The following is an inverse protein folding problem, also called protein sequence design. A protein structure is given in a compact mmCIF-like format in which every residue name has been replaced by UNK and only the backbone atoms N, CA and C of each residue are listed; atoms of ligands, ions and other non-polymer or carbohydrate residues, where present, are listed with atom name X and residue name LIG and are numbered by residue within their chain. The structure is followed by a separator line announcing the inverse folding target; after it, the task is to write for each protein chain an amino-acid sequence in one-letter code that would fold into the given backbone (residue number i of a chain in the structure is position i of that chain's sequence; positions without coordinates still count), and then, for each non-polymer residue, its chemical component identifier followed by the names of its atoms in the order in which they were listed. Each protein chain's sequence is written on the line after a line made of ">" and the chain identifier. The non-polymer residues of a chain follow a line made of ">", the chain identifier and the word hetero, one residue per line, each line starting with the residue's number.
data_IF_847866304233
#
_entry.id   IF_847866304233
#
_cell.length_a   1.000
_cell.length_b   1.000
_cell.length_c   1.000
_cell.angle_alpha   90.00
_cell.angle_beta   90.00
_cell.angle_gamma   90.00
#
_symmetry.space_group_name_H-M   'P 1'
#
loop_
_entity.id
_entity.type
_entity.pdbx_description
1 polymer ?
#
# COMPACT_ATOMS: atom_id res chain seq x y z
N UNK A 1 -57.62 19.96 -2.20
CA UNK A 1 -57.28 20.90 -1.45
C UNK A 1 -57.50 20.46 0.30
N UNK A 2 -56.54 19.92 0.56
CA UNK A 2 -56.23 19.85 2.04
C UNK A 2 -55.38 20.19 2.61
N UNK A 3 -55.41 21.46 3.16
CA UNK A 3 -54.27 22.26 3.93
C UNK A 3 -54.20 22.09 5.49
N UNK A 4 -52.97 21.15 6.01
CA UNK A 4 -52.44 21.33 6.94
C UNK A 4 -50.91 21.74 7.66
N UNK A 5 -51.68 23.34 8.01
CA UNK A 5 -50.47 23.60 8.45
C UNK A 5 -50.69 23.04 10.58
N UNK A 6 -49.70 22.66 11.03
CA UNK A 6 -49.08 22.78 12.28
C UNK A 6 -48.71 23.53 13.53
N UNK A 7 -48.62 24.43 14.49
CA UNK A 7 -48.09 25.03 15.06
C UNK A 7 -47.19 24.81 16.32
N UNK A 8 -46.25 25.66 16.49
CA UNK A 8 -45.11 25.68 17.78
C UNK A 8 -45.81 25.44 18.61
N UNK A 9 -45.44 24.62 19.61
CA UNK A 9 -45.43 24.89 20.96
C UNK A 9 -43.76 24.45 21.43
N UNK A 10 -43.37 25.43 21.96
CA UNK A 10 -41.93 25.98 23.02
C UNK A 10 -42.73 25.18 24.30
N UNK A 11 -41.90 24.63 24.88
CA UNK A 11 -41.52 24.07 26.86
C UNK A 11 -40.57 25.06 27.25
N UNK A 12 -40.40 25.68 28.32
CA UNK A 12 -39.72 26.13 29.16
C UNK A 12 -39.11 25.59 29.94
N UNK A 13 -37.42 25.04 30.50
CA UNK A 13 -37.07 24.81 31.15
C UNK A 13 -37.38 23.25 32.27
N UNK A 14 -36.38 22.96 33.17
CA UNK A 14 -35.31 23.61 34.02
C UNK A 14 -34.59 21.96 35.02
N UNK A 15 -33.09 22.18 34.91
CA UNK A 15 -32.18 21.40 36.15
C UNK A 15 -30.96 22.45 35.64
N UNK A 16 -30.20 22.63 36.44
CA UNK A 16 -30.41 22.61 38.04
C UNK A 16 -29.32 22.86 38.35
N UNK A 17 -28.68 24.09 39.43
CA UNK A 17 -27.53 24.72 39.57
C UNK A 17 -26.79 23.93 40.64
N UNK A 18 -25.36 23.71 40.82
CA UNK A 18 -24.59 23.38 41.45
C UNK A 18 -23.09 23.12 41.17
N UNK A 19 -22.62 24.00 42.29
CA UNK A 19 -20.78 23.46 42.41
C UNK A 19 -19.65 24.49 41.49
N UNK A 20 -19.43 25.41 41.93
CA UNK A 20 -17.98 25.70 41.44
C UNK A 20 -16.80 24.83 41.89
N UNK A 21 -15.71 25.24 41.19
CA UNK A 21 -14.06 24.62 41.66
C UNK A 21 -13.62 25.47 40.75
N UNK A 22 -12.04 25.38 41.07
CA UNK A 22 -11.10 26.91 40.80
C UNK A 22 -10.87 27.14 39.75
N UNK A 23 -10.83 28.45 38.93
CA UNK A 23 -9.85 28.85 38.01
C UNK A 23 -8.32 29.17 38.31
N UNK A 24 -7.53 28.26 38.23
CA UNK A 24 -5.96 29.01 38.00
C UNK A 24 -5.57 28.94 36.81
N UNK A 25 -5.41 30.06 36.67
CA UNK A 25 -5.00 30.46 34.87
C UNK A 25 -3.56 30.36 34.71
N UNK A 26 -2.67 29.68 33.66
CA UNK A 26 -1.91 29.76 33.07
C UNK A 26 -2.32 30.19 31.46
N UNK A 27 -2.20 31.79 31.29
CA UNK A 27 -2.04 31.97 29.83
C UNK A 27 -1.28 31.70 28.83
N UNK A 28 -1.21 30.81 27.69
CA UNK A 28 -0.54 30.60 26.61
C UNK A 28 -1.46 30.42 25.81
N UNK A 29 -1.12 31.38 24.37
CA UNK A 29 -1.28 31.86 23.33
C UNK A 29 -2.30 30.58 22.21
N UNK A 30 -3.30 30.39 21.46
CA UNK A 30 -3.77 29.50 20.48
C UNK A 30 -2.55 29.85 19.41
N UNK A 31 -1.96 28.65 19.02
CA UNK A 31 -1.39 28.83 17.78
C UNK A 31 -2.09 27.05 16.72
N UNK A 32 -2.90 27.61 15.79
CA UNK A 32 -3.50 26.80 15.09
C UNK A 32 -2.86 25.17 14.61
N UNK A 33 -3.37 24.07 15.15
CA UNK A 33 -2.65 22.89 14.51
C UNK A 33 -2.07 23.01 13.57
N UNK A 34 -0.72 22.80 12.96
CA UNK A 34 0.08 21.97 12.74
C UNK A 34 -0.58 20.25 12.43
N UNK A 35 -0.94 19.45 12.04
CA UNK A 35 -0.99 18.25 12.30
C UNK A 35 0.74 17.70 12.34
N UNK A 36 1.45 17.75 13.01
CA UNK A 36 2.50 16.87 13.42
C UNK A 36 2.16 15.56 13.80
N UNK A 37 2.31 14.56 13.15
CA UNK A 37 2.29 13.18 13.07
C UNK A 37 3.03 12.56 14.24
N UNK A 38 2.34 12.63 15.83
CA UNK A 38 3.07 11.53 16.32
C UNK A 38 3.35 10.24 16.61
N UNK A 39 4.55 9.91 16.26
CA UNK A 39 5.31 8.93 15.64
C UNK A 39 4.62 8.13 17.21
N UNK A 40 3.75 6.75 17.39
CA UNK A 40 3.46 6.43 18.38
C UNK A 40 4.63 5.46 18.33
N UNK A 41 4.79 5.76 19.74
CA UNK A 41 5.76 4.60 20.12
C UNK A 41 5.65 2.97 19.67
N UNK A 42 6.54 2.97 19.15
CA UNK A 42 7.01 0.80 18.91
C UNK A 42 6.37 0.28 19.42
N UNK A 43 5.64 -0.56 19.72
CA UNK A 43 5.35 -1.82 19.62
C UNK A 43 6.17 -2.79 19.48
N UNK A 44 7.17 -3.25 19.91
CA UNK A 44 8.56 -3.83 19.36
C UNK A 44 8.22 -4.96 18.48
N UNK A 45 8.31 -4.99 17.87
CA UNK A 45 8.49 -5.83 15.99
C UNK A 45 9.37 -7.26 17.15
N UNK A 46 9.03 -8.49 17.29
CA UNK A 46 9.93 -9.45 17.34
C UNK A 46 10.83 -9.37 16.67
N UNK A 47 12.22 -9.46 17.36
CA UNK A 47 13.29 -9.78 15.86
C UNK A 47 13.34 -10.81 15.09
N UNK A 48 13.69 -10.89 14.18
CA UNK A 48 12.94 -11.79 13.04
C UNK A 48 13.28 -13.63 13.29
N UNK A 49 14.31 -13.63 13.90
CA UNK A 49 15.16 -14.72 14.75
C UNK A 49 13.86 -15.53 15.67
N UNK A 50 12.74 -15.24 16.01
CA UNK A 50 11.50 -16.28 17.06
C UNK A 50 10.29 -15.94 16.32
N UNK A 51 10.30 -15.17 15.29
CA UNK A 51 9.19 -15.36 14.69
C UNK A 51 8.38 -16.40 14.19
N UNK A 52 7.23 -16.89 14.53
CA UNK A 52 7.02 -18.16 13.98
C UNK A 52 5.36 -18.17 12.90
N UNK A 53 4.98 -16.44 12.72
CA UNK A 53 3.73 -16.59 12.14
C UNK A 53 4.19 -15.17 11.37
N UNK A 54 4.00 -15.53 10.53
CA UNK A 54 4.54 -14.61 9.06
C UNK A 54 3.43 -13.94 8.35
N UNK A 55 2.03 -14.66 9.01
CA UNK A 55 0.73 -13.81 7.96
C UNK A 55 0.27 -12.21 8.22
N UNK A 56 -0.25 -11.90 7.64
CA UNK A 56 -0.75 -10.48 7.28
C UNK A 56 0.31 -9.80 6.41
N UNK A 57 0.25 -8.56 6.55
CA UNK A 57 1.12 -7.28 5.86
C UNK A 57 2.47 -7.58 5.92
N UNK A 58 2.95 -8.10 4.75
CA UNK A 58 4.72 -7.89 4.53
C UNK A 58 5.53 -6.66 4.16
N UNK A 59 5.88 -5.77 5.23
CA UNK A 59 6.89 -5.15 5.05
C UNK A 59 8.41 -4.87 5.32
N UNK A 60 9.25 -3.86 4.83
CA UNK A 60 10.37 -3.96 5.11
C UNK A 60 10.67 -2.30 5.79
N UNK A 61 11.54 -2.62 6.94
CA UNK A 61 11.77 -1.41 7.79
C UNK A 61 13.27 -0.78 7.12
N UNK A 62 13.40 -0.51 6.31
CA UNK A 62 14.82 0.46 5.69
C UNK A 62 14.51 0.42 4.55
N UNK A 63 14.44 2.27 4.49
CA UNK A 63 14.79 2.72 2.90
C UNK A 63 16.18 3.25 3.15
N UNK A 64 16.54 4.01 2.01
CA UNK A 64 17.95 5.01 1.62
C UNK A 64 16.79 6.03 1.35
N UNK A 65 17.29 7.18 2.11
CA UNK A 65 16.84 8.59 2.04
C UNK A 65 17.28 9.28 1.49
N UNK A 66 18.78 9.00 0.74
CA UNK A 66 20.00 10.18 0.52
C UNK A 66 19.32 10.85 -0.20
N UNK A 67 18.67 10.81 -1.15
CA UNK A 67 17.91 11.27 -1.97
C UNK A 67 17.60 12.55 -1.80
N UNK A 68 17.06 12.99 -0.65
CA UNK A 68 16.53 14.26 -0.13
C UNK A 68 14.97 14.10 0.51
N UNK A 69 14.20 15.00 0.26
CA UNK A 69 13.02 14.74 1.49
C UNK A 69 12.03 14.31 0.07
N UNK A 70 11.40 13.69 0.29
CA UNK A 70 10.55 13.00 -0.45
C UNK A 70 9.10 14.09 -0.62
N UNK A 71 8.86 14.23 -2.19
CA UNK A 71 7.81 14.96 -2.57
C UNK A 71 7.10 14.16 -3.11
N UNK A 72 5.34 14.13 -2.85
CA UNK A 72 4.93 13.53 -3.35
C UNK A 72 4.39 13.70 -4.62
N UNK A 73 3.65 12.52 -5.80
CA UNK A 73 3.51 13.65 -6.82
C UNK A 73 2.38 14.54 -7.08
N UNK A 74 2.22 15.02 -8.02
CA UNK A 74 1.37 16.53 -8.30
C UNK A 74 0.82 16.43 -9.86
N UNK A 75 -0.25 17.15 -9.95
CA UNK A 75 -0.75 17.16 -11.70
C UNK A 75 0.23 17.16 -12.57
N UNK A 76 1.74 18.00 -12.20
CA UNK A 76 2.55 18.39 -12.71
C UNK A 76 3.90 18.12 -12.38
N UNK A 77 4.22 17.55 -11.90
CA UNK A 77 5.10 16.30 -12.07
C UNK A 77 5.37 14.95 -10.97
N UNK A 78 6.14 14.18 -11.29
CA UNK A 78 6.14 12.99 -10.92
C UNK A 78 6.45 13.13 -9.09
N UNK A 79 6.46 12.03 -8.53
CA UNK A 79 7.08 12.32 -6.80
C UNK A 79 8.81 12.02 -7.11
N UNK A 80 9.10 12.88 -6.08
CA UNK A 80 10.49 13.01 -6.38
C UNK A 80 11.22 12.38 -4.70
N UNK A 81 12.65 12.15 -4.86
CA UNK A 81 13.16 11.79 -3.76
C UNK A 81 12.63 10.70 -2.92
N UNK A 82 12.04 9.73 -4.14
CA UNK A 82 11.46 8.48 -3.72
C UNK A 82 12.27 7.60 -2.49
N UNK A 83 12.39 6.97 -1.08
CA UNK A 83 13.04 6.46 -0.69
C UNK A 83 13.50 4.67 -1.26
N UNK A 84 14.70 4.47 -1.57
CA UNK A 84 14.83 3.29 -2.41
C UNK A 84 14.95 2.37 -0.81
N UNK A 85 13.68 1.04 -1.57
CA UNK A 85 13.76 0.00 -0.61
C UNK A 85 15.43 -0.65 -0.55
N UNK A 86 15.72 -1.28 0.89
CA UNK A 86 16.53 -1.91 1.34
C UNK A 86 16.46 -3.78 1.54
N UNK A 87 17.08 -4.66 0.55
CA UNK A 87 16.59 -5.42 0.83
C UNK A 87 16.96 -6.30 1.86
N UNK A 88 16.75 -6.48 2.98
CA UNK A 88 17.36 -7.23 4.23
C UNK A 88 17.84 -8.15 3.80
N UNK A 89 18.76 -8.32 4.90
CA UNK A 89 20.32 -9.18 4.98
C UNK A 89 19.45 -11.04 5.10
N UNK A 90 18.68 -10.99 5.87
CA UNK A 90 17.54 -12.41 6.20
C UNK A 90 17.56 -12.77 4.43
N UNK A 91 16.56 -11.67 3.78
CA UNK A 91 16.11 -12.50 2.55
C UNK A 91 17.71 -13.52 1.45
N UNK A 92 18.46 -13.63 2.12
CA UNK A 92 19.45 -14.93 1.75
C UNK A 92 19.25 -16.25 1.78
N UNK A 93 18.52 -16.25 2.77
CA UNK A 93 18.69 -17.44 3.86
C UNK A 93 17.68 -17.96 3.09
N UNK A 94 18.00 -19.73 3.08
CA UNK A 94 16.98 -20.61 3.06
C UNK A 94 15.98 -21.14 4.08
N UNK A 95 15.09 -20.05 4.66
CA UNK A 95 14.32 -19.75 5.53
C UNK A 95 12.95 -19.31 5.21
N UNK A 96 12.14 -19.49 6.00
CA UNK A 96 10.64 -19.24 5.91
C UNK A 96 10.63 -17.41 6.43
N UNK A 97 11.83 -17.21 7.09
CA UNK A 97 11.64 -15.51 7.09
C UNK A 97 12.64 -15.20 6.18
N UNK A 98 13.38 -15.47 5.69
CA UNK A 98 14.31 -15.56 4.10
C UNK A 98 13.28 -15.17 3.09
N UNK A 99 12.37 -16.23 2.68
CA UNK A 99 11.26 -16.23 1.41
C UNK A 99 9.93 -15.10 2.13
N UNK A 100 9.96 -14.53 3.16
CA UNK A 100 9.02 -13.31 3.98
C UNK A 100 9.78 -12.32 3.32
N UNK A 101 10.91 -11.76 3.33
CA UNK A 101 12.22 -10.58 3.46
C UNK A 101 11.76 -10.15 2.30
N UNK A 102 11.86 -11.58 1.32
CA UNK A 102 11.89 -11.23 -0.24
C UNK A 102 10.15 -10.69 -0.71
N UNK A 103 8.97 -11.22 -0.20
CA UNK A 103 8.33 -10.87 -0.51
C UNK A 103 7.74 -9.49 -0.22
N UNK A 104 8.52 -9.12 0.96
CA UNK A 104 8.12 -7.73 1.48
C UNK A 104 8.80 -6.75 0.96
N UNK A 105 9.87 -6.97 0.36
CA UNK A 105 11.10 -6.25 -0.54
C UNK A 105 10.41 -5.86 -1.91
N UNK A 106 9.33 -7.38 -2.50
CA UNK A 106 8.48 -6.95 -3.76
C UNK A 106 7.94 -5.96 -3.68
N UNK A 107 6.97 -6.00 -2.67
CA UNK A 107 5.56 -5.01 -2.47
C UNK A 107 6.44 -3.23 -2.73
N UNK A 108 7.54 -3.57 -1.94
CA UNK A 108 8.41 -2.04 -1.69
C UNK A 108 8.97 -2.04 -3.37
N UNK A 109 9.52 -2.51 -3.64
CA UNK A 109 10.26 -2.61 -5.02
C UNK A 109 9.09 -1.96 -6.06
N UNK A 110 8.15 -2.94 -5.89
CA UNK A 110 6.94 -2.34 -6.87
C UNK A 110 6.34 -1.26 -6.96
N UNK A 111 6.13 -0.86 -5.27
CA UNK A 111 5.76 0.67 -4.91
C UNK A 111 6.89 1.77 -5.42
N UNK A 112 8.02 1.54 -4.91
CA UNK A 112 8.76 2.52 -5.47
C UNK A 112 9.16 2.45 -7.29
N UNK A 113 8.89 1.55 -8.08
CA UNK A 113 9.25 1.69 -9.54
C UNK A 113 7.96 2.16 -9.71
N UNK A 114 6.62 2.06 -9.54
CA UNK A 114 5.89 2.86 -10.14
C UNK A 114 5.74 4.18 -9.70
N UNK A 115 6.03 4.57 -8.22
CA UNK A 115 6.52 5.60 -7.75
C UNK A 115 7.27 6.73 -8.54
N UNK A 116 8.69 6.28 -8.42
CA UNK A 116 9.71 7.14 -9.33
C UNK A 116 9.33 6.92 -10.90
N UNK A 117 9.19 5.84 -11.26
CA UNK A 117 9.61 4.88 -13.01
C UNK A 117 10.67 4.63 -12.90
N UNK A 118 10.95 4.62 -11.98
CA UNK A 118 12.66 3.27 -12.11
C UNK A 118 12.64 2.35 -11.26
N UNK A 119 13.25 1.14 -12.11
CA UNK A 119 12.95 -0.52 -11.89
C UNK A 119 14.47 -0.50 -11.55
N UNK A 120 15.02 -0.06 -11.13
CA UNK A 120 16.56 -0.60 -10.50
C UNK A 120 15.66 -1.56 -9.16
N UNK A 121 15.42 -1.23 -8.57
CA UNK A 121 15.21 -2.13 -7.18
C UNK A 121 14.38 -3.30 -7.54
N UNK A 122 13.37 -3.65 -8.70
CA UNK A 122 13.05 -4.42 -9.43
C UNK A 122 14.00 -6.12 -9.65
N UNK A 123 15.11 -5.01 -10.56
CA UNK A 123 16.25 -6.02 -10.66
C UNK A 123 17.40 -6.39 -9.39
N UNK A 124 16.47 -6.32 -8.22
CA UNK A 124 17.48 -6.55 -6.78
C UNK A 124 15.88 -7.56 -6.16
N UNK A 125 14.96 -7.62 -6.50
CA UNK A 125 14.01 -8.57 -6.17
C UNK A 125 14.82 -10.02 -6.48
N UNK A 126 13.88 -10.97 -5.77
CA UNK A 126 13.84 -12.61 -6.23
C UNK A 126 13.12 -12.80 -6.94
N UNK A 127 12.15 -11.98 -7.56
CA UNK A 127 11.33 -12.18 -8.77
C UNK A 127 12.35 -13.13 -10.06
N UNK A 128 11.16 -14.14 -10.62
CA UNK A 128 11.65 -14.91 -11.60
C UNK A 128 12.15 -14.05 -13.07
N UNK A 129 12.99 -14.54 -13.61
CA UNK A 129 13.59 -13.45 -14.76
C UNK A 129 12.17 -12.74 -15.61
N UNK A 130 10.96 -13.47 -15.66
CA UNK A 130 10.08 -13.26 -16.74
C UNK A 130 9.60 -12.08 -15.96
N UNK A 131 9.09 -12.78 -14.65
CA UNK A 131 7.83 -11.52 -13.52
C UNK A 131 9.04 -10.26 -13.62
N UNK A 132 10.14 -10.32 -13.22
CA UNK A 132 10.83 -8.82 -13.43
C UNK A 132 10.93 -8.17 -14.71
N UNK A 133 10.95 -8.89 -16.02
CA UNK A 133 10.62 -8.22 -17.70
C UNK A 133 9.57 -7.51 -17.26
N UNK A 134 8.51 -8.53 -16.92
CA UNK A 134 7.12 -8.40 -16.80
C UNK A 134 6.65 -6.78 -16.14
N UNK A 135 7.42 -6.53 -15.25
CA UNK A 135 7.23 -5.40 -14.31
C UNK A 135 7.98 -4.18 -14.55
N UNK A 136 9.28 -4.49 -15.08
CA UNK A 136 10.55 -3.82 -15.71
C UNK A 136 9.25 -3.13 -16.69
N UNK A 137 8.54 -4.09 -17.51
CA UNK A 137 7.66 -3.09 -18.72
C UNK A 137 6.66 -2.37 -18.56
N UNK A 138 6.06 -2.60 -17.34
CA UNK A 138 5.00 -2.24 -16.37
C UNK A 138 5.44 -0.82 -15.99
N UNK A 139 6.60 -0.67 -15.14
CA UNK A 139 7.25 0.56 -14.68
C UNK A 139 7.86 1.79 -15.76
N UNK A 140 8.04 1.00 -17.09
CA UNK A 140 9.02 1.41 -18.08
C UNK A 140 7.20 2.36 -18.80
N UNK A 141 5.72 1.59 -19.10
CA UNK A 141 4.99 2.18 -18.82
C UNK A 141 4.12 3.71 -18.33
N UNK A 142 4.81 3.69 -17.41
CA UNK A 142 4.47 4.84 -16.14
C UNK A 142 6.08 5.65 -15.91
N UNK A 143 7.03 5.74 -16.51
CA UNK A 143 7.87 6.44 -16.89
C UNK A 143 7.64 7.60 -17.82
N UNK A 144 8.93 8.59 -17.71
CA UNK A 144 8.93 9.58 -18.73
C UNK A 144 7.87 10.86 -18.63
N UNK A 145 6.58 11.07 -19.46
CA UNK A 145 6.12 11.75 -18.76
C UNK A 145 4.44 11.07 -18.00
N UNK A 146 3.91 9.89 -18.02
CA UNK A 146 3.23 9.22 -17.29
C UNK A 146 3.77 8.99 -15.69
N UNK A 147 2.54 9.46 -15.02
CA UNK A 147 2.80 8.84 -13.52
C UNK A 147 1.42 8.61 -13.03
N UNK A 148 1.40 7.99 -11.89
CA UNK A 148 0.39 8.07 -11.07
C UNK A 148 0.38 8.39 -9.75
N UNK A 149 -0.08 9.10 -8.74
CA UNK A 149 -0.72 9.84 -7.82
C UNK A 149 -0.43 8.64 -6.52
N UNK A 150 0.40 8.36 -5.49
CA UNK A 150 0.61 7.34 -4.34
C UNK A 150 0.32 6.31 -4.72
N UNK A 151 0.58 4.83 -6.04
CA UNK A 151 0.56 4.14 -6.29
C UNK A 151 1.23 3.17 -4.88
N UNK A 152 0.52 1.92 -4.13
CA UNK A 152 1.08 1.16 -3.36
C UNK A 152 0.77 -0.20 -3.84
N UNK A 153 1.62 -1.16 -3.41
CA UNK A 153 0.81 -2.28 -3.73
C UNK A 153 1.84 -3.29 -2.06
N UNK A 154 0.53 -3.48 -1.67
CA UNK A 154 0.51 -4.18 -0.71
C UNK A 154 -0.20 -5.75 -0.98
N UNK A 155 1.35 -6.47 0.24
CA UNK A 155 1.11 -8.17 -0.08
C UNK A 155 0.53 -8.46 1.59
N UNK A 156 -0.78 -9.01 1.54
CA UNK A 156 -1.03 -9.80 2.54
C UNK A 156 -0.97 -11.21 2.81
N UNK A 157 -0.05 -11.74 3.22
CA UNK A 157 0.10 -13.43 3.59
C UNK A 157 -0.97 -14.08 3.92
N UNK A 158 -2.35 -14.75 3.44
CA UNK A 158 -2.92 -15.83 4.57
C UNK A 158 -2.56 -16.32 5.06
N UNK A 159 -1.62 -17.11 5.06
CA UNK A 159 -1.20 -18.41 6.62
C UNK A 159 0.07 -17.55 6.71
N UNK A 160 0.46 -18.47 8.04
CA UNK A 160 1.54 -18.26 9.10
C UNK A 160 2.70 -18.42 8.46
N UNK A 161 2.72 -19.37 7.44
CA UNK A 161 4.10 -19.93 6.56
C UNK A 161 3.64 -20.87 5.41
N UNK A 162 4.61 -20.78 4.46
CA UNK A 162 4.15 -21.21 3.21
C UNK A 162 4.17 -23.01 3.26
N UNK A 163 3.70 -23.34 2.66
CA UNK A 163 2.99 -24.71 2.12
C UNK A 163 4.23 -25.32 1.79
N UNK A 164 4.91 -26.40 1.61
CA UNK A 164 6.23 -27.01 1.11
C UNK A 164 6.12 -28.49 0.72
N UNK A 165 6.18 -28.50 -0.66
CA UNK A 165 6.44 -29.91 -1.47
C UNK A 165 7.88 -29.83 -1.88
N UNK A 166 8.44 -30.70 -1.09
CA UNK A 166 9.69 -30.68 -1.94
C UNK A 166 10.52 -29.23 -2.15
N UNK A 167 11.01 -29.01 -3.20
CA UNK A 167 12.11 -27.91 -2.85
C UNK A 167 10.94 -26.72 -3.97
N UNK A 168 9.91 -26.49 -3.41
CA UNK A 168 8.43 -25.48 -3.94
C UNK A 168 7.78 -24.92 -2.81
N UNK A 169 7.64 -23.86 -2.63
CA UNK A 169 7.02 -23.33 -1.48
C UNK A 169 5.91 -22.61 -2.01
N UNK A 170 4.71 -22.70 -1.45
CA UNK A 170 3.42 -21.84 -2.27
C UNK A 170 3.43 -20.95 -1.20
N UNK A 171 2.73 -19.80 -1.20
CA UNK A 171 1.91 -19.24 -0.14
C UNK A 171 1.04 -18.40 -0.05
N UNK A 172 -0.15 -18.31 0.47
CA UNK A 172 -0.74 -17.68 -0.46
C UNK A 172 -1.00 -16.43 -0.23
N UNK A 173 -1.61 -15.32 -1.20
CA UNK A 173 -1.56 -14.03 -0.28
C UNK A 173 -2.62 -13.15 -1.23
N UNK A 174 -2.93 -12.04 -0.74
CA UNK A 174 -4.04 -10.73 -1.20
C UNK A 174 -2.83 -9.89 -1.56
N UNK A 175 -2.86 -9.61 -2.71
CA UNK A 175 -2.52 -8.31 -3.66
C UNK A 175 -3.00 -7.44 -3.55
N UNK A 176 -3.13 -6.13 -2.67
CA UNK A 176 -4.32 -5.07 -2.92
C UNK A 176 -3.03 -3.80 -3.55
N UNK A 177 -3.46 -3.38 -4.61
CA UNK A 177 -2.85 -2.71 -5.05
C UNK A 177 -3.67 -1.12 -4.99
N UNK A 178 -3.51 -0.24 -4.81
CA UNK A 178 -3.64 0.79 -4.70
C UNK A 178 -3.29 1.94 -5.71
N UNK A 179 -4.12 2.51 -5.84
CA UNK A 179 -3.80 4.04 -6.51
C UNK A 179 -4.11 5.37 -6.41
N UNK A 180 -3.79 6.34 -6.58
CA UNK A 180 -4.00 7.91 -5.55
C UNK A 180 -5.28 8.34 -6.76
N UNK A 181 -5.77 9.73 -6.57
CA UNK A 181 -6.56 10.34 -7.43
C UNK A 181 -6.66 10.54 -8.70
N UNK A 182 -5.30 10.79 -9.37
CA UNK A 182 -5.18 11.24 -10.40
C UNK A 182 -4.16 9.99 -11.02
N UNK A 183 -4.21 10.47 -12.49
CA UNK A 183 -2.94 9.64 -12.97
C UNK A 183 -2.23 10.83 -14.21
N UNK A 184 -1.16 10.74 -14.46
CA UNK A 184 -1.05 12.00 -15.45
C UNK A 184 -0.68 10.97 -16.52
N UNK A 185 -0.92 11.40 -18.20
CA UNK A 185 -0.41 10.70 -19.08
C UNK A 185 0.38 11.62 -20.31
N UNK A 186 1.54 12.17 -20.63
CA UNK A 186 1.71 12.98 -21.52
C UNK A 186 0.98 14.49 -21.18
N UNK A 187 0.95 14.96 -19.94
CA UNK A 187 0.84 16.29 -19.30
C UNK A 187 -1.00 16.28 -18.99
N UNK A 188 -1.71 15.04 -19.26
CA UNK A 188 -3.31 15.15 -19.99
C UNK A 188 -3.06 14.58 -18.51
N UNK A 189 -4.22 15.33 -17.30
CA UNK A 189 -4.60 14.83 -16.36
C UNK A 189 -5.40 13.89 -16.46
N UNK A 190 -5.69 12.28 -15.51
CA UNK A 190 -7.05 11.86 -15.54
C UNK A 190 -7.68 11.63 -14.11
N UNK A 191 -8.37 11.97 -13.65
CA UNK A 191 -9.31 11.34 -12.49
C UNK A 191 -9.42 9.96 -12.30
N UNK A 192 -9.06 9.73 -10.76
CA UNK A 192 -9.55 8.01 -10.58
C UNK A 192 -10.49 8.17 -9.60
N UNK A 193 -11.66 7.34 -10.21
CA UNK A 193 -12.69 7.15 -9.23
C UNK A 193 -12.24 6.36 -7.89
N UNK A 194 -13.10 6.70 -7.03
CA UNK A 194 -12.36 6.07 -5.41
C UNK A 194 -12.72 4.59 -5.90
N UNK A 195 -13.79 4.06 -6.39
CA UNK A 195 -14.14 2.86 -6.86
C UNK A 195 -13.31 1.89 -7.56
N UNK A 196 -12.22 2.79 -8.47
CA UNK A 196 -11.11 1.99 -9.28
C UNK A 196 -9.94 2.51 -8.48
N UNK A 197 -9.55 3.27 -7.41
CA UNK A 197 -8.45 3.16 -6.45
C UNK A 197 -8.15 2.30 -5.77
N UNK A 198 -8.27 1.30 -5.80
CA UNK A 198 -7.91 -0.16 -5.19
C UNK A 198 -8.45 -1.55 -5.81
N UNK A 199 -7.93 -2.32 -6.41
CA UNK A 199 -8.18 -3.55 -6.55
C UNK A 199 -7.38 -4.34 -5.68
N UNK A 200 -7.90 -6.13 -6.05
CA UNK A 200 -7.52 -6.80 -4.78
C UNK A 200 -7.07 -8.25 -5.95
N UNK A 201 -6.23 -9.00 -5.53
CA UNK A 201 -5.40 -10.06 -6.28
C UNK A 201 -5.91 -11.42 -5.18
N UNK A 202 -6.27 -12.67 -5.92
CA UNK A 202 -5.57 -13.82 -4.25
C UNK A 202 -4.97 -14.17 -5.86
N UNK A 203 -3.10 -14.14 -5.48
CA UNK A 203 -2.25 -14.83 -5.76
C UNK A 203 -1.52 -16.29 -4.56
N UNK A 204 -1.19 -17.27 -5.29
CA UNK A 204 -0.42 -17.97 -4.69
C UNK A 204 1.07 -17.60 -5.06
N UNK A 205 1.73 -17.50 -4.04
CA UNK A 205 3.04 -17.30 -4.25
C UNK A 205 4.03 -18.28 -4.46
N UNK A 206 4.90 -19.05 -5.58
CA UNK A 206 5.35 -20.10 -5.72
C UNK A 206 6.63 -19.58 -6.12
N UNK A 207 7.85 -19.92 -4.85
CA UNK A 207 8.97 -19.70 -4.68
C UNK A 207 9.88 -21.19 -4.58
N UNK A 208 11.36 -21.07 -4.69
CA UNK A 208 12.76 -22.10 -4.77
C UNK A 208 13.49 -21.13 -4.51
N UNK A 209 14.30 -21.93 -3.42
CA UNK A 209 15.39 -21.70 -3.00
C UNK A 209 16.59 -22.27 -3.92
N UNK A 210 17.42 -21.43 -4.57
CA UNK A 210 18.30 -22.42 -5.67
C UNK A 210 19.31 -21.40 -5.62
N UNK A 211 20.83 -22.06 -6.05
CA UNK A 211 21.46 -21.11 -6.40
C UNK A 211 21.71 -20.64 -5.19
N UNK A 212 21.39 -20.57 -3.43
CA UNK A 212 21.66 -19.36 -2.57
C UNK A 212 20.84 -18.12 -2.75
N UNK A 213 19.88 -18.23 -3.50
CA UNK A 213 18.96 -17.13 -3.70
C UNK A 213 17.66 -17.74 -3.66
N UNK A 214 16.54 -17.23 -3.16
CA UNK A 214 15.14 -17.39 -3.76
C UNK A 214 14.54 -16.72 -4.86
N UNK A 215 13.88 -17.74 -5.83
CA UNK A 215 13.52 -16.99 -7.02
C UNK A 215 11.36 -17.19 -6.66
N UNK A 216 11.25 -15.81 -7.09
CA UNK A 216 9.34 -15.96 -7.01
C UNK A 216 8.93 -16.16 -7.89
N UNK A 217 7.65 -16.97 -8.29
CA UNK A 217 6.91 -16.24 -9.27
C UNK A 217 5.63 -15.53 -8.79
N UNK A 218 5.18 -14.58 -9.00
CA UNK A 218 4.59 -13.66 -7.99
C UNK A 218 3.53 -13.17 -8.71
N UNK A 219 3.65 -12.30 -10.03
CA UNK A 219 2.97 -11.80 -10.62
C UNK A 219 1.82 -12.83 -11.73
N UNK A 220 0.42 -12.03 -11.16
CA UNK A 220 -0.31 -12.90 -11.97
C UNK A 220 0.17 -12.51 -13.49
N UNK A 221 0.47 -13.93 -14.43
CA UNK A 221 0.47 -14.38 -15.89
C UNK A 221 -0.75 -13.45 -16.13
N UNK A 222 -0.85 -12.49 -17.09
CA UNK A 222 -1.85 -12.43 -17.69
C UNK A 222 -2.61 -13.05 -18.22
N UNK A 223 -3.95 -13.67 -17.96
CA UNK A 223 -4.90 -14.56 -18.67
C UNK A 223 -6.30 -14.61 -17.65
N UNK A 224 -6.77 -13.36 -17.13
CA UNK A 224 -8.41 -13.78 -16.92
C UNK A 224 -9.02 -12.00 -16.57
N UNK A 225 -8.44 -11.10 -17.33
CA UNK A 225 -9.42 -9.93 -17.60
C UNK A 225 -11.16 -10.47 -17.14
N UNK A 226 -11.98 -10.44 -16.50
CA UNK A 226 -13.22 -10.97 -16.49
C UNK A 226 -13.54 -9.16 -17.00
N UNK A 227 -13.86 -9.11 -18.31
CA UNK A 227 -14.66 -8.24 -18.67
C UNK A 227 -16.19 -8.10 -17.87
N UNK A 228 -16.28 -6.62 -17.05
CA UNK A 228 -17.72 -6.73 -16.83
C UNK A 228 -18.57 -6.49 -18.04
N UNK A 229 -18.73 -7.43 -18.89
CA UNK A 229 -19.75 -7.49 -20.10
C UNK A 229 -21.49 -7.16 -19.12
N UNK A 230 -21.68 -5.74 -19.91
CA UNK A 230 -22.66 -5.15 -19.72
C UNK A 230 -24.21 -5.58 -19.29
N UNK A 231 -24.60 -4.78 -18.37
CA UNK A 231 -26.08 -4.66 -18.07
C UNK A 231 -26.94 -4.73 -18.76
N UNK A 232 -27.60 -6.12 -18.97
CA UNK A 232 -28.65 -5.35 -20.31
C UNK A 232 -29.73 -4.68 -19.38
N UNK A 233 -29.77 -3.62 -20.55
CA UNK A 233 -31.06 -3.16 -20.20
C UNK A 233 -32.21 -3.21 -21.03
N UNK A 234 -33.11 -4.05 -20.78
CA UNK A 234 -33.93 -4.16 -21.65
C UNK A 234 -35.17 -3.27 -20.87
N UNK A 235 -36.14 -2.35 -22.05
CA UNK A 235 -37.05 -1.35 -21.95
C UNK A 235 -37.55 -1.64 -23.45
N UNK A 236 -38.53 -2.75 -23.57
CA UNK A 236 -39.65 -1.83 -24.58
C UNK A 236 -40.27 -3.25 -24.24
#
# INVERSE_FOLDING_TARGET
>A
MTTSAYTRRTALMTVGIAAATALTGCASTLVPAATTQTIEEGAASPSSSERTDFSGEAKIENYDTSAGTYEPATREHRAKNVPKPILPEEANKNSVAGLHANIAYLAAAYTHGLTSGDAECVGKSALSSEDKASLTRAIGRVSGSTWVADPTLIISLKEATPRQDGDTYTWPALFTVRIGPFRVKNRSVEEVPESERSQDYSVDIVARYKDERWVLDALPTGSSSSSPGAGGTSRV
#
